data_IF_184199509309
#
_entry.id   IF_184199509309
#
_cell.length_a   1.000
_cell.length_b   1.000
_cell.length_c   1.000
_cell.angle_alpha   90.00
_cell.angle_beta   90.00
_cell.angle_gamma   90.00
#
_symmetry.space_group_name_H-M   'P 1'
#
loop_
_entity.id
_entity.type
_entity.pdbx_description
1 polymer ?
#
# COMPACT_ATOMS: atom_id res chain seq x y z
N UNK A 1 -25.28 -2.02 -10.73
CA UNK A 1 -23.94 -1.80 -9.65
C UNK A 1 -23.35 -3.15 -9.64
N UNK A 2 -22.02 -3.48 -9.75
CA UNK A 2 -21.57 -4.81 -10.11
C UNK A 2 -20.46 -4.85 -8.78
N UNK A 3 -20.33 -5.83 -7.67
CA UNK A 3 -19.13 -5.94 -6.96
C UNK A 3 -18.47 -6.61 -6.76
N UNK A 4 -17.31 -7.24 -6.26
CA UNK A 4 -16.45 -8.17 -6.40
C UNK A 4 -15.91 -8.62 -5.35
N UNK A 5 -15.00 -9.06 -4.97
CA UNK A 5 -14.12 -9.85 -3.91
C UNK A 5 -12.68 -9.64 -4.73
N UNK A 6 -11.63 -8.87 -3.65
CA UNK A 6 -10.04 -8.66 -4.00
C UNK A 6 -9.22 -8.89 -2.52
N UNK A 7 -8.38 -9.14 -2.59
CA UNK A 7 -7.63 -9.29 -0.76
C UNK A 7 -8.77 -9.77 0.04
N UNK A 8 -10.27 -10.56 -0.11
CA UNK A 8 -10.87 -10.15 1.10
C UNK A 8 -11.45 -9.74 1.09
N UNK A 9 -11.52 -8.47 0.41
CA UNK A 9 -12.30 -6.92 0.36
C UNK A 9 -13.38 -6.90 -0.37
N UNK A 10 -14.91 -6.66 -0.44
CA UNK A 10 -15.95 -6.42 -1.03
C UNK A 10 -15.56 -4.67 -1.82
N UNK A 11 -15.45 -4.56 -2.98
CA UNK A 11 -15.38 -3.38 -3.67
C UNK A 11 -16.17 -3.44 -4.77
N UNK A 12 -16.63 -2.12 -5.31
CA UNK A 12 -17.16 -1.98 -6.74
C UNK A 12 -16.30 -1.93 -7.95
N UNK A 13 -17.14 -2.65 -8.27
CA UNK A 13 -16.20 -2.79 -10.21
C UNK A 13 -16.75 -2.02 -10.87
N UNK A 14 -18.14 -1.81 -10.16
CA UNK A 14 -18.88 -0.62 -11.80
C UNK A 14 -20.10 -0.60 -11.02
N UNK A 15 -20.63 0.46 -11.59
CA UNK A 15 -21.63 1.51 -10.39
C UNK A 15 -22.78 2.27 -11.23
N UNK A 16 -22.31 2.01 -12.45
CA UNK A 16 -23.34 2.35 -13.77
C UNK A 16 -22.57 3.65 -14.63
N UNK A 17 -21.59 3.85 -14.39
CA UNK A 17 -20.66 4.88 -14.70
C UNK A 17 -20.49 4.70 -16.45
N UNK A 18 -20.38 5.63 -17.33
CA UNK A 18 -19.91 5.42 -18.53
C UNK A 18 -18.63 5.25 -18.63
N UNK A 19 -18.19 4.15 -19.30
CA UNK A 19 -16.59 3.44 -18.84
C UNK A 19 -15.79 4.47 -19.81
N UNK A 20 -16.11 4.61 -21.56
CA UNK A 20 -15.74 5.55 -21.97
C UNK A 20 -15.15 7.05 -21.92
N UNK A 21 -16.50 7.39 -21.15
CA UNK A 21 -15.91 8.65 -20.20
C UNK A 21 -15.14 8.69 -19.20
N UNK A 22 -15.01 7.84 -18.31
CA UNK A 22 -14.36 7.94 -16.87
C UNK A 22 -13.07 7.30 -17.74
N UNK A 23 -13.06 6.53 -18.89
CA UNK A 23 -11.77 6.61 -19.78
C UNK A 23 -10.66 7.62 -19.99
N UNK A 24 -11.60 8.18 -20.82
CA UNK A 24 -11.12 9.81 -21.46
C UNK A 24 -11.12 10.74 -20.34
N UNK A 25 -11.61 10.50 -19.22
CA UNK A 25 -11.54 11.61 -18.09
C UNK A 25 -9.99 11.30 -17.07
N UNK A 26 -9.51 9.91 -17.05
CA UNK A 26 -8.84 9.47 -16.72
C UNK A 26 -6.99 10.11 -17.64
N UNK A 27 -7.31 10.06 -18.62
CA UNK A 27 -6.12 10.62 -19.74
C UNK A 27 -6.21 11.77 -19.80
N UNK A 28 -7.32 12.23 -19.24
CA UNK A 28 -6.95 14.18 -19.86
C UNK A 28 -7.62 14.94 -18.44
N UNK A 29 -7.95 14.40 -17.14
CA UNK A 29 -8.04 15.28 -16.13
C UNK A 29 -8.03 14.29 -14.89
N UNK A 30 -8.14 13.84 -14.08
CA UNK A 30 -7.91 12.76 -13.04
C UNK A 30 -9.30 11.68 -12.85
N UNK A 31 -8.97 10.94 -12.10
CA UNK A 31 -10.14 9.80 -11.45
C UNK A 31 -9.18 9.62 -10.52
N UNK A 32 -10.08 8.76 -9.13
CA UNK A 32 -10.06 8.78 -7.69
C UNK A 32 -10.51 7.15 -7.95
N UNK A 33 -9.90 6.35 -7.49
CA UNK A 33 -10.16 4.74 -7.50
C UNK A 33 -10.29 4.49 -6.00
N UNK A 34 -11.00 3.45 -6.06
CA UNK A 34 -11.12 2.26 -4.23
C UNK A 34 -10.36 1.37 -5.07
N UNK A 35 -9.26 1.33 -3.97
CA UNK A 35 -8.57 0.19 -4.83
C UNK A 35 -8.40 -0.93 -3.35
N UNK A 36 -8.74 -1.84 -3.30
CA UNK A 36 -8.92 -2.99 -2.40
C UNK A 36 -7.80 -4.02 -2.04
N UNK A 37 -6.59 -3.14 -2.38
CA UNK A 37 -5.48 -3.92 -1.50
C UNK A 37 -5.51 -3.91 0.05
N UNK A 38 -4.65 -4.62 0.25
CA UNK A 38 -5.01 -4.87 2.19
C UNK A 38 -3.69 -5.07 2.28
N UNK A 39 -3.31 -3.29 2.82
CA UNK A 39 -2.01 -3.91 3.95
C UNK A 39 -2.05 -4.61 4.84
N UNK A 40 -0.58 -5.17 5.19
CA UNK A 40 -0.74 -5.65 6.47
C UNK A 40 0.55 -5.39 7.09
N UNK A 41 0.23 -5.19 8.22
CA UNK A 41 1.16 -4.55 9.46
C UNK A 41 2.01 -5.20 10.77
N UNK A 42 3.05 -5.01 10.60
CA UNK A 42 4.56 -5.90 11.07
C UNK A 42 5.19 -5.41 11.96
N UNK A 43 4.95 -5.09 13.27
CA UNK A 43 5.52 -4.58 14.32
C UNK A 43 6.09 -5.54 15.35
N UNK A 44 6.87 -4.96 16.09
CA UNK A 44 7.52 -5.81 17.23
C UNK A 44 9.42 -5.80 17.33
N UNK A 45 10.06 -5.58 18.16
CA UNK A 45 11.07 -5.86 18.31
C UNK A 45 12.21 -6.69 17.45
N UNK A 46 11.53 -7.87 17.09
CA UNK A 46 12.48 -8.50 15.88
C UNK A 46 11.81 -8.27 14.67
N UNK A 47 10.71 -7.20 14.07
CA UNK A 47 10.11 -7.03 13.14
C UNK A 47 11.28 -7.10 11.72
N UNK A 48 12.74 -6.25 11.81
CA UNK A 48 13.37 -6.20 10.89
C UNK A 48 13.93 -7.51 10.80
N UNK A 49 14.46 -8.02 11.77
CA UNK A 49 15.09 -9.50 11.37
C UNK A 49 13.64 -10.31 10.86
N UNK A 50 12.86 -10.63 11.21
CA UNK A 50 11.88 -11.40 10.73
C UNK A 50 11.43 -11.20 9.44
N UNK A 51 10.99 -9.69 8.99
CA UNK A 51 11.15 -9.30 7.49
C UNK A 51 12.21 -9.51 6.64
N UNK A 52 13.35 -9.24 7.20
CA UNK A 52 14.46 -10.01 5.92
C UNK A 52 15.11 -11.51 6.26
N UNK A 53 14.04 -12.24 7.02
CA UNK A 53 13.78 -13.99 6.28
C UNK A 53 12.95 -14.03 5.25
N UNK A 54 11.69 -13.15 5.43
CA UNK A 54 10.52 -13.12 4.28
C UNK A 54 11.37 -12.69 3.24
N UNK A 55 11.15 -11.39 2.93
CA UNK A 55 11.86 -10.49 1.66
C UNK A 55 13.40 -10.50 1.13
N UNK A 56 13.17 -10.26 0.15
CA UNK A 56 14.43 -10.30 -0.70
C UNK A 56 15.27 -8.89 -0.66
N UNK A 57 14.53 -7.85 0.64
CA UNK A 57 15.11 -6.51 0.33
C UNK A 57 15.76 -6.42 2.08
N UNK A 58 16.94 -5.42 1.60
CA UNK A 58 17.19 -5.30 2.87
C UNK A 58 16.39 -4.32 3.92
N UNK A 59 15.56 -5.11 4.61
CA UNK A 59 14.70 -4.36 5.43
C UNK A 59 15.80 -3.00 6.80
N UNK A 60 16.57 -3.73 7.24
CA UNK A 60 17.38 -2.81 7.92
C UNK A 60 18.32 -1.66 7.53
N UNK A 61 17.94 -1.21 6.09
CA UNK A 61 18.59 0.16 5.47
C UNK A 61 17.63 0.55 4.93
N UNK A 62 15.99 0.02 5.31
CA UNK A 62 15.35 1.41 5.07
C UNK A 62 15.08 2.30 5.68
N UNK A 63 14.41 3.78 5.40
CA UNK A 63 14.09 4.47 6.09
C UNK A 63 12.78 4.73 6.00
N UNK A 64 12.04 5.64 7.25
CA UNK A 64 10.97 6.00 7.57
C UNK A 64 10.74 7.01 6.82
N UNK A 65 9.36 7.32 5.95
CA UNK A 65 8.72 7.97 5.51
C UNK A 65 9.16 7.79 3.82
N UNK A 66 9.20 6.40 3.66
CA UNK A 66 9.82 5.75 1.81
C UNK A 66 9.53 4.46 1.68
N UNK A 67 8.33 4.50 0.72
CA UNK A 67 8.07 2.88 0.27
C UNK A 67 9.46 1.83 -0.19
N UNK A 68 9.54 0.89 -0.46
CA UNK A 68 10.21 -0.06 -1.40
C UNK A 68 9.78 -0.88 -1.76
N UNK A 69 9.75 -1.37 -3.01
CA UNK A 69 9.46 -2.46 -3.76
C UNK A 69 10.09 -4.01 -3.11
N UNK A 70 9.31 -4.77 -2.75
CA UNK A 70 9.92 -5.76 -2.01
C UNK A 70 9.16 -7.38 -1.78
N UNK A 71 10.04 -8.55 -2.57
CA UNK A 71 9.07 -9.26 -3.08
C UNK A 71 9.78 -10.20 -2.15
N UNK A 72 8.41 -11.77 -1.92
CA UNK A 72 8.90 -12.60 -1.30
C UNK A 72 8.39 -13.36 -2.01
N UNK A 73 9.75 -14.43 -1.67
CA UNK A 73 10.03 -15.79 -2.72
C UNK A 73 9.64 -17.44 -2.24
N UNK A 74 9.46 -18.37 -2.71
CA UNK A 74 9.09 -19.60 -2.44
C UNK A 74 10.62 -20.24 -2.12
N UNK A 75 11.34 -21.34 -1.40
CA UNK A 75 11.86 -21.78 -1.56
C UNK A 75 13.20 -22.33 -2.43
N UNK A 76 11.92 -22.55 -3.67
CA UNK A 76 12.24 -22.64 -4.90
C UNK A 76 12.77 -21.46 -6.15
N UNK A 77 12.82 -20.46 -5.10
CA UNK A 77 13.29 -19.13 -5.85
C UNK A 77 12.08 -18.13 -6.68
N UNK A 78 10.69 -18.76 -6.78
CA UNK A 78 9.41 -18.42 -7.34
C UNK A 78 8.74 -17.43 -6.31
N UNK A 79 8.65 -16.18 -6.87
CA UNK A 79 7.72 -15.29 -6.48
C UNK A 79 6.56 -15.50 -6.04
N UNK A 80 5.94 -15.70 -4.73
CA UNK A 80 5.05 -15.67 -4.66
C UNK A 80 4.21 -15.03 -3.72
N UNK A 81 4.87 -13.50 -3.80
CA UNK A 81 4.10 -12.24 -3.90
C UNK A 81 5.19 -10.65 -3.82
N UNK A 82 4.59 -9.86 -4.50
CA UNK A 82 5.23 -8.50 -4.25
C UNK A 82 4.46 -7.56 -4.02
N UNK A 83 5.31 -6.24 -3.54
CA UNK A 83 4.37 -5.37 -2.88
C UNK A 83 5.35 -4.33 -2.60
N UNK A 84 4.60 -3.34 -1.93
CA UNK A 84 5.40 -2.04 -1.34
C UNK A 84 5.54 -2.15 0.13
N UNK A 85 6.77 -2.04 0.86
CA UNK A 85 7.15 -2.40 1.69
C UNK A 85 7.47 -0.42 2.31
N UNK A 86 6.57 -0.08 3.26
CA UNK A 86 6.67 1.19 4.22
C UNK A 86 7.28 1.19 5.31
N UNK A 87 8.41 1.29 5.82
CA UNK A 87 8.81 2.01 7.77
C UNK A 87 8.14 2.64 7.84
N UNK A 88 7.29 2.65 8.88
CA UNK A 88 6.39 4.11 9.67
C UNK A 88 6.91 3.96 10.79
N UNK A 89 8.39 3.06 11.42
CA UNK A 89 8.53 3.48 12.49
C UNK A 89 9.97 2.73 12.52
N UNK A 90 10.52 2.58 13.70
CA UNK A 90 11.67 1.99 13.97
C UNK A 90 11.57 0.03 13.99
N UNK A 91 10.75 0.00 14.54
CA UNK A 91 10.13 -1.75 14.68
C UNK A 91 8.47 -1.73 14.11
N UNK A 92 8.25 -1.20 13.04
CA UNK A 92 6.68 -1.07 12.74
C UNK A 92 6.77 -1.20 10.98
N UNK A 93 5.84 -2.14 10.15
CA UNK A 93 6.10 -1.87 8.94
C UNK A 93 4.92 -1.75 8.21
N UNK A 94 4.60 -1.28 7.02
CA UNK A 94 3.21 -2.14 6.23
C UNK A 94 4.03 -2.56 4.87
N UNK A 95 3.04 -3.58 4.85
CA UNK A 95 3.20 -4.12 3.70
C UNK A 95 1.96 -4.08 2.57
N UNK A 96 2.19 -3.42 1.39
CA UNK A 96 1.03 -3.27 0.86
C UNK A 96 0.71 -4.08 -0.77
N UNK A 97 0.11 -5.08 -0.83
CA UNK A 97 -0.14 -5.67 -1.82
C UNK A 97 -1.07 -6.02 -2.91
N UNK A 98 -0.81 -6.47 -3.97
CA UNK A 98 -2.29 -7.01 -4.42
C UNK A 98 -2.92 -8.08 -3.97
N UNK A 99 -3.38 -9.05 -4.52
CA UNK A 99 -4.47 -9.88 -3.89
C UNK A 99 -3.48 -10.98 -3.61
N UNK A 100 -3.87 -11.83 -2.71
CA UNK A 100 -3.34 -13.13 -2.03
C UNK A 100 -2.98 -13.12 -0.71
N UNK A 101 -2.49 -14.37 0.19
CA UNK A 101 -2.71 -14.84 0.98
C UNK A 101 -1.34 -14.63 2.35
N UNK A 102 -0.77 -12.98 1.55
CA UNK A 102 0.69 -12.88 2.79
C UNK A 102 0.36 -12.52 3.91
N UNK A 103 -0.94 -12.10 4.66
CA UNK A 103 -0.89 -12.64 6.16
C UNK A 103 -0.91 -13.72 6.67
N UNK A 104 -1.21 -14.78 6.17
CA UNK A 104 -0.90 -16.18 6.00
C UNK A 104 0.28 -16.50 6.22
N UNK A 105 1.05 -16.20 5.34
CA UNK A 105 2.67 -16.31 4.36
C UNK A 105 3.35 -15.83 5.75
N UNK A 106 3.13 -14.38 5.76
CA UNK A 106 3.80 -14.40 7.22
C UNK A 106 3.55 -14.95 8.50
N UNK A 107 2.70 -15.32 9.09
CA UNK A 107 2.19 -16.02 10.37
C UNK A 107 2.70 -17.30 9.91
N UNK A 108 2.75 -17.70 8.95
CA UNK A 108 3.35 -19.35 8.99
C UNK A 108 4.83 -19.00 9.08
N UNK A 109 5.15 -18.09 9.00
CA UNK A 109 7.25 -18.06 8.70
C UNK A 109 7.50 -17.51 10.31
N UNK A 110 6.36 -16.54 10.86
CA UNK A 110 6.71 -16.18 12.23
C UNK A 110 7.58 -16.41 13.48
N UNK A 111 7.40 -18.50 13.62
CA UNK A 111 8.74 -18.88 14.47
C UNK A 111 7.87 -18.35 15.82
N UNK A 112 9.36 -18.71 16.17
CA UNK A 112 9.37 -17.50 17.61
C UNK A 112 9.86 -16.41 17.92
N UNK A 113 9.49 -15.35 16.65
CA UNK A 113 10.21 -13.70 16.07
C UNK A 113 9.06 -12.93 17.36
N UNK A 114 9.48 -12.02 18.15
CA UNK A 114 8.51 -11.49 18.98
C UNK A 114 8.08 -10.23 17.54
N UNK A 115 6.85 -10.51 17.17
CA UNK A 115 6.37 -9.43 16.47
C UNK A 115 4.76 -9.93 16.51
N UNK A 116 4.38 -9.07 15.97
CA UNK A 116 2.83 -9.15 15.89
C UNK A 116 2.25 -8.80 14.32
N UNK A 117 1.40 -9.34 13.94
CA UNK A 117 1.15 -9.10 12.39
C UNK A 117 -0.81 -9.05 12.53
N UNK A 118 -0.82 -7.96 11.69
CA UNK A 118 -2.27 -7.30 12.04
C UNK A 118 -2.31 -6.71 10.53
N UNK A 119 -4.13 -6.80 10.20
CA UNK A 119 -4.71 -5.97 9.36
C UNK A 119 -4.94 -4.50 10.36
N UNK A 120 -4.16 -3.19 9.78
CA UNK A 120 -4.70 -2.20 9.72
C UNK A 120 -5.66 -1.53 9.73
N UNK A 121 -6.82 -2.39 9.35
CA UNK A 121 -8.10 -1.61 9.01
C UNK A 121 -8.06 -0.35 7.97
N UNK A 122 -6.93 -0.20 7.50
CA UNK A 122 -6.57 0.75 5.96
C UNK A 122 -7.54 0.51 5.28
N UNK A 123 -7.76 1.75 4.34
CA UNK A 123 -8.28 1.67 2.85
C UNK A 123 -7.21 2.21 1.94
N UNK A 124 -7.17 1.79 0.75
CA UNK A 124 -6.50 1.97 -0.52
C UNK A 124 -6.96 3.10 -1.20
N UNK A 125 -6.85 4.45 -1.30
CA UNK A 125 -7.27 5.30 -2.32
C UNK A 125 -6.28 5.60 -3.74
N UNK A 126 -6.33 5.46 -4.61
CA UNK A 126 -5.45 5.85 -5.81
C UNK A 126 -6.04 6.92 -6.44
N UNK A 127 -5.32 8.30 -6.60
CA UNK A 127 -6.23 8.85 -7.76
C UNK A 127 -5.03 9.24 -8.78
N UNK A 128 -5.47 9.04 -10.07
CA UNK A 128 -4.71 9.17 -11.16
C UNK A 128 -5.37 10.00 -12.21
N UNK A 129 -4.24 10.02 -13.05
CA UNK A 129 -4.25 11.29 -14.31
C UNK A 129 -4.02 12.67 -14.51
N UNK A 130 -3.46 13.64 -15.28
CA UNK A 130 -2.37 14.31 -15.10
C UNK A 130 -2.69 15.14 -14.30
N UNK A 131 -3.60 15.63 -13.50
CA UNK A 131 -4.06 16.49 -12.88
C UNK A 131 -4.27 15.87 -11.29
N UNK A 132 -3.57 15.17 -10.67
CA UNK A 132 -3.78 14.17 -9.75
C UNK A 132 -2.91 14.83 -8.95
N UNK A 133 -1.59 15.32 -9.06
CA UNK A 133 -0.65 16.31 -8.36
C UNK A 133 -1.37 17.82 -8.05
N UNK A 134 -2.22 18.28 -8.91
CA UNK A 134 -2.56 19.68 -8.78
C UNK A 134 -3.79 19.55 -7.48
N UNK A 135 -4.90 18.39 -7.87
CA UNK A 135 -5.99 17.94 -7.02
C UNK A 135 -5.21 17.60 -5.82
N UNK A 136 -4.21 16.85 -5.28
CA UNK A 136 -3.30 16.68 -3.68
C UNK A 136 -2.96 17.89 -3.32
N UNK A 137 -2.46 18.85 -4.16
CA UNK A 137 -1.76 20.03 -3.39
C UNK A 137 -2.65 20.63 -3.07
N UNK A 138 -4.11 20.48 -3.96
CA UNK A 138 -5.44 21.77 -3.55
C UNK A 138 -5.79 20.97 -2.22
N UNK A 139 -6.24 19.25 -2.23
CA UNK A 139 -6.49 19.42 -1.25
C UNK A 139 -5.83 18.77 0.44
N UNK A 140 -4.55 19.07 0.22
CA UNK A 140 -3.64 18.99 1.12
C UNK A 140 -3.13 20.28 1.82
N UNK A 141 -3.47 21.00 1.01
CA UNK A 141 -3.02 22.61 1.79
C UNK A 141 -1.37 23.16 1.06
N UNK A 142 -0.72 22.12 0.08
CA UNK A 142 0.01 22.51 -0.51
C UNK A 142 1.14 21.34 0.07
N UNK A 143 0.81 20.46 1.20
CA UNK A 143 1.68 19.66 1.54
C UNK A 143 2.16 18.34 0.71
N UNK A 144 1.33 18.05 0.22
CA UNK A 144 1.87 16.87 -1.35
C UNK A 144 1.94 18.01 -3.17
N UNK A 145 3.06 18.29 -3.28
CA UNK A 145 3.45 18.75 -4.28
C UNK A 145 4.42 18.65 -4.94
N UNK A 146 4.98 18.76 -6.34
CA UNK A 146 5.69 18.38 -7.10
C UNK A 146 7.01 18.22 -6.36
N UNK A 147 7.50 18.76 -5.29
CA UNK A 147 8.50 17.88 -4.57
C UNK A 147 9.16 16.54 -3.64
N UNK A 148 7.32 16.09 -3.41
CA UNK A 148 7.20 15.19 -3.40
C UNK A 148 8.04 13.84 -4.12
N UNK A 149 9.10 12.89 -3.28
CA UNK A 149 9.97 12.21 -4.15
C UNK A 149 8.74 11.16 -4.04
N UNK A 150 9.27 10.29 -5.68
CA UNK A 150 8.76 8.68 -5.32
C UNK A 150 9.17 7.67 -4.47
N UNK A 151 8.03 7.02 -4.18
CA UNK A 151 7.67 6.24 -2.88
C UNK A 151 8.30 6.97 -1.66
N UNK A 152 7.52 8.05 -1.52
CA UNK A 152 7.76 8.93 -0.27
C UNK A 152 6.35 8.76 0.70
N UNK A 153 6.02 8.62 1.61
CA UNK A 153 5.18 8.64 2.23
C UNK A 153 5.05 9.19 3.49
N UNK A 154 4.08 10.23 4.09
CA UNK A 154 3.48 11.24 5.25
C UNK A 154 2.37 10.57 6.28
N UNK A 155 2.18 11.39 7.25
CA UNK A 155 0.98 11.62 7.45
C UNK A 155 0.25 12.99 7.01
N UNK A 156 -0.89 13.21 6.07
CA UNK A 156 -1.15 14.44 5.92
C UNK A 156 -2.90 14.45 6.11
N UNK A 157 -2.80 15.90 5.92
CA UNK A 157 -4.27 16.61 5.95
C UNK A 157 -4.93 16.59 5.00
N UNK A 158 -6.35 15.85 4.67
CA UNK A 158 -6.64 16.01 3.11
C UNK A 158 -8.14 16.38 3.29
N UNK A 159 -8.65 17.68 3.05
CA UNK A 159 -9.86 18.65 3.25
C UNK A 159 -10.50 19.02 4.85
N UNK A 160 -9.28 19.16 5.75
CA UNK A 160 -9.14 18.77 6.95
C UNK A 160 -9.12 18.16 7.76
N UNK A 161 -9.08 17.01 7.11
CA UNK A 161 -9.31 15.33 8.11
C UNK A 161 -7.42 14.39 7.64
N UNK A 162 -7.19 14.27 8.76
CA UNK A 162 -6.38 13.57 8.81
C UNK A 162 -5.92 11.94 8.78
N UNK A 163 -5.49 11.99 7.33
CA UNK A 163 -5.34 10.34 6.93
C UNK A 163 -3.55 10.04 6.83
#
# INVERSE_FOLDING_TARGET
MIRGVYAGRFFTIYAGEDYLEKYWCLRQKALIFDVPEKPVEISGPDSVEFLETVFTRQIRTMIEGRGYYSLACTPQGGVFMDGVMFRLADNRFWYIQADGPMETWLVAHSGDFDIKITDPLSRVVQIQGPASMAIMEAASDGLINETMKYFHSGYFKLGGQKL
#
